data_IF_994964519180
#
_entry.id   IF_994964519180
#
_cell.length_a   1.000
_cell.length_b   1.000
_cell.length_c   1.000
_cell.angle_alpha   90.00
_cell.angle_beta   90.00
_cell.angle_gamma   90.00
#
_symmetry.space_group_name_H-M   'P 1'
#
loop_
_entity.id
_entity.type
_entity.pdbx_description
1 polymer ?
#
# COMPACT_ATOMS: atom_id res chain seq x y z
N UNK A 1 21.56 -7.77 9.40
CA UNK A 1 20.31 -7.49 8.86
C UNK A 1 20.57 -6.08 8.93
N UNK A 2 20.30 -4.87 7.77
CA UNK A 2 20.11 -3.52 8.56
C UNK A 2 19.07 -2.96 9.23
N UNK A 3 19.37 -2.17 10.05
CA UNK A 3 18.62 -1.83 11.00
C UNK A 3 17.30 -0.85 10.52
N UNK A 4 15.85 -1.20 10.48
CA UNK A 4 15.06 -0.31 9.95
C UNK A 4 15.07 0.99 9.72
N UNK A 5 15.60 1.85 8.64
CA UNK A 5 15.60 3.65 8.89
C UNK A 5 14.24 4.46 9.06
N UNK A 6 13.76 5.04 9.79
CA UNK A 6 12.43 5.70 9.85
C UNK A 6 12.59 7.61 10.04
N UNK A 7 13.35 7.43 8.73
CA UNK A 7 13.45 8.80 8.00
C UNK A 7 12.29 9.78 7.31
N UNK A 8 11.19 8.71 7.38
CA UNK A 8 10.06 9.20 6.61
C UNK A 8 9.46 9.49 7.55
N UNK A 9 8.78 10.73 8.19
CA UNK A 9 8.06 11.16 9.30
C UNK A 9 6.50 10.67 9.56
N UNK A 10 5.81 10.56 10.66
CA UNK A 10 4.93 10.03 10.96
C UNK A 10 3.72 11.18 10.35
N UNK A 11 4.06 12.53 10.29
CA UNK A 11 3.28 13.00 9.52
C UNK A 11 3.05 12.87 7.99
N UNK A 12 4.28 12.87 7.57
CA UNK A 12 4.35 12.06 5.78
C UNK A 12 3.79 10.76 5.51
N UNK A 13 3.81 9.92 6.88
CA UNK A 13 3.30 8.50 6.27
C UNK A 13 1.23 8.66 6.39
N UNK A 14 1.29 9.34 7.46
CA UNK A 14 -0.39 9.93 7.75
C UNK A 14 -0.67 10.46 6.01
N UNK A 15 -0.72 11.60 6.40
CA UNK A 15 -0.44 12.69 4.72
C UNK A 15 -0.52 11.41 3.70
N UNK A 16 0.21 10.43 3.40
CA UNK A 16 -0.09 9.65 2.03
C UNK A 16 -1.02 8.82 2.39
N UNK A 17 -1.21 8.09 3.84
CA UNK A 17 -2.53 6.91 4.06
C UNK A 17 -3.86 7.52 4.18
N UNK A 18 -3.99 9.27 4.20
CA UNK A 18 -5.10 9.93 4.38
C UNK A 18 -5.39 10.14 2.58
N UNK A 19 -4.67 10.60 1.89
CA UNK A 19 -4.35 11.09 0.72
C UNK A 19 -5.23 9.86 -0.16
N UNK A 20 -4.50 8.53 -0.05
CA UNK A 20 -4.94 7.47 -0.62
C UNK A 20 -6.42 6.77 0.04
N UNK A 21 -6.52 7.23 0.86
CA UNK A 21 -8.03 7.03 1.65
C UNK A 21 -9.16 7.40 1.30
N UNK A 22 -8.83 8.79 0.95
CA UNK A 22 -9.75 9.91 0.15
C UNK A 22 -9.88 9.89 -1.29
N UNK A 23 -8.97 9.21 -2.17
CA UNK A 23 -8.42 9.28 -3.34
C UNK A 23 -10.24 8.45 -4.12
N UNK A 24 -10.47 9.19 -5.00
CA UNK A 24 -11.63 8.52 -5.65
C UNK A 24 -10.62 7.23 -6.63
N UNK A 25 -9.78 7.11 -6.76
CA UNK A 25 -9.45 5.52 -7.60
C UNK A 25 -8.53 4.50 -6.80
N UNK A 26 -8.27 3.21 -6.87
CA UNK A 26 -7.93 2.63 -6.32
C UNK A 26 -6.45 2.30 -6.27
N UNK A 27 -6.01 2.34 -4.97
CA UNK A 27 -4.43 2.64 -5.06
C UNK A 27 -3.75 1.35 -5.01
N UNK A 28 -4.43 -0.08 -5.41
CA UNK A 28 -4.27 -1.23 -6.24
C UNK A 28 -4.39 -1.00 -7.47
N UNK A 29 -5.00 -0.31 -8.34
CA UNK A 29 -4.76 -0.15 -9.64
C UNK A 29 -5.89 -1.24 -10.46
N UNK A 30 -5.44 -1.72 -11.52
CA UNK A 30 -6.27 -3.12 -12.07
C UNK A 30 -6.11 -4.11 -11.86
N UNK A 31 -5.66 -4.66 -10.02
CA UNK A 31 -5.32 -5.70 -9.22
C UNK A 31 -6.83 -5.39 -8.39
N UNK A 32 -7.48 -6.31 -7.62
CA UNK A 32 -8.15 -6.21 -6.12
C UNK A 32 -7.12 -5.92 -5.66
N UNK A 33 -7.04 -5.81 -3.92
CA UNK A 33 -6.55 -5.57 -3.28
C UNK A 33 -5.47 -6.40 -2.43
N UNK A 34 -6.03 -7.99 -2.64
CA UNK A 34 -5.55 -9.05 -1.73
C UNK A 34 -4.44 -9.41 -3.08
N UNK A 35 -4.58 -9.14 -4.17
CA UNK A 35 -3.61 -9.56 -5.10
C UNK A 35 -2.75 -8.56 -5.46
N UNK A 36 -2.83 -7.46 -5.44
CA UNK A 36 -1.80 -6.26 -5.23
C UNK A 36 -1.15 -6.57 -4.32
N UNK A 37 -1.30 -6.38 -2.80
CA UNK A 37 -1.09 -7.16 -1.27
C UNK A 37 0.02 -8.30 -1.62
N UNK A 38 -0.33 -9.31 -2.39
CA UNK A 38 0.43 -10.59 -2.42
C UNK A 38 1.75 -10.45 -3.51
N UNK A 39 1.64 -9.52 -4.47
CA UNK A 39 3.20 -8.96 -4.48
C UNK A 39 4.19 -8.22 -3.89
N UNK A 40 3.10 -7.65 -2.66
CA UNK A 40 4.52 -7.47 -1.40
C UNK A 40 4.92 -8.38 -0.59
N UNK A 41 3.87 -9.38 -0.42
CA UNK A 41 3.42 -10.08 1.13
C UNK A 41 2.70 -11.30 1.07
N UNK A 42 3.61 -12.31 1.32
CA UNK A 42 3.01 -13.98 1.33
C UNK A 42 1.93 -14.38 2.47
N UNK A 43 0.76 -13.46 1.61
CA UNK A 43 -0.32 -13.13 2.62
C UNK A 43 -0.83 -14.78 2.31
N UNK A 44 -0.57 -16.29 2.02
CA UNK A 44 -1.05 -17.03 2.03
C UNK A 44 -0.63 -17.78 3.03
N UNK A 45 0.78 -17.71 3.48
CA UNK A 45 1.68 -17.05 4.62
C UNK A 45 0.88 -17.06 6.23
N UNK A 46 0.52 -15.62 5.85
CA UNK A 46 0.34 -14.96 6.81
C UNK A 46 -1.12 -15.14 7.76
N UNK A 47 -1.24 -15.15 8.84
CA UNK A 47 -2.65 -15.43 9.46
C UNK A 47 -3.80 -14.75 9.45
N UNK A 48 -5.15 -15.30 8.98
CA UNK A 48 -5.93 -14.25 8.88
C UNK A 48 -6.23 -13.90 10.43
N UNK A 49 -6.96 -12.18 10.28
CA UNK A 49 -7.33 -11.57 11.91
C UNK A 49 -8.98 -11.95 11.91
N UNK A 50 -9.47 -12.51 10.61
CA UNK A 50 -10.90 -13.15 11.00
C UNK A 50 -10.30 -14.59 11.42
N UNK A 51 -10.84 -15.22 12.54
CA UNK A 51 -11.00 -16.89 13.08
C UNK A 51 -11.21 -17.66 12.15
N UNK A 52 -12.72 -17.15 11.12
CA UNK A 52 -13.12 -17.66 10.13
C UNK A 52 -12.37 -18.30 8.42
N UNK A 53 -11.20 -17.50 8.38
CA UNK A 53 -10.45 -17.83 7.69
C UNK A 53 -8.70 -18.18 8.31
N UNK A 54 -8.47 -18.97 7.46
CA UNK A 54 -6.82 -19.29 8.07
C UNK A 54 -5.67 -18.58 7.84
N UNK A 55 -5.48 -17.71 6.43
CA UNK A 55 -4.76 -17.26 5.96
C UNK A 55 -5.36 -15.96 5.85
N UNK A 56 -4.34 -14.60 5.46
CA UNK A 56 -4.92 -13.17 4.90
C UNK A 56 -5.45 -12.90 3.92
N UNK A 57 -4.95 -13.89 2.85
CA UNK A 57 -5.52 -13.77 1.60
C UNK A 57 -7.36 -13.96 1.35
N UNK A 58 -7.33 -15.31 2.09
CA UNK A 58 -8.68 -15.08 1.98
C UNK A 58 -9.59 -14.43 3.05
N UNK A 59 -8.77 -14.16 4.06
CA UNK A 59 -9.50 -13.06 4.83
C UNK A 59 -9.58 -11.48 4.23
N UNK A 60 -9.26 -10.97 3.74
CA UNK A 60 -8.79 -9.84 2.90
C UNK A 60 -9.82 -9.95 1.53
N UNK A 61 -9.69 -11.00 0.70
CA UNK A 61 -10.72 -11.41 -0.42
C UNK A 61 -12.28 -11.38 0.25
N UNK A 62 -12.52 -11.71 1.36
CA UNK A 62 -13.40 -11.81 1.77
C UNK A 62 -14.45 -10.57 2.11
N UNK A 63 -13.53 -9.86 3.37
CA UNK A 63 -14.06 -8.31 3.19
C UNK A 63 -13.63 -7.33 2.26
N UNK A 64 -13.10 -7.33 1.20
CA UNK A 64 -12.32 -6.51 0.88
C UNK A 64 -13.16 -6.29 -0.74
N UNK A 65 -13.48 -7.72 -1.25
CA UNK A 65 -14.15 -7.74 -2.64
C UNK A 65 -15.04 -8.61 -2.66
N UNK A 66 -15.63 -9.22 -1.54
CA UNK A 66 -17.26 -9.61 -1.42
C UNK A 66 -18.39 -9.14 -0.33
N UNK A 67 -17.63 -8.48 0.38
CA UNK A 67 -18.07 -7.51 1.36
C UNK A 67 -17.78 -5.75 1.23
N UNK A 68 -16.64 -5.72 0.85
CA UNK A 68 -16.45 -4.09 0.71
C UNK A 68 -16.71 -3.28 2.33
N UNK A 69 -16.48 -3.94 3.46
CA UNK A 69 -16.08 -3.73 4.59
C UNK A 69 -15.38 -3.13 5.69
N UNK A 70 -14.04 -2.66 5.22
CA UNK A 70 -12.93 -2.59 5.76
C UNK A 70 -12.80 -0.87 5.61
N UNK A 71 -13.35 -0.40 3.95
CA UNK A 71 -13.13 0.68 3.47
C UNK A 71 -11.43 1.31 2.77
N UNK A 72 -11.75 2.14 2.03
CA UNK A 72 -10.43 2.12 0.87
C UNK A 72 -9.42 2.01 1.68
N UNK A 73 -8.84 2.71 2.89
CA UNK A 73 -7.47 3.25 3.80
C UNK A 73 -7.09 1.90 4.56
N UNK A 74 -7.95 0.93 4.83
CA UNK A 74 -8.12 0.07 5.80
C UNK A 74 -6.71 -0.91 5.94
N UNK A 75 -5.26 -0.97 4.96
CA UNK A 75 -4.30 -1.56 4.77
C UNK A 75 -3.05 -0.76 5.83
N UNK A 76 -3.77 1.00 5.87
CA UNK A 76 -2.75 1.94 6.74
C UNK A 76 -2.86 1.15 7.90
N UNK A 77 -4.58 0.87 8.34
CA UNK A 77 -4.48 0.37 10.04
C UNK A 77 -4.58 -0.92 10.21
N UNK A 78 -4.06 -2.01 9.33
CA UNK A 78 -4.25 -3.09 9.33
C UNK A 78 -2.83 -3.74 10.32
N UNK A 79 -2.83 -4.18 11.79
CA UNK A 79 -2.01 -5.07 12.59
C UNK A 79 -1.07 -5.62 11.28
N UNK A 80 -1.54 -6.67 10.32
CA UNK A 80 -0.76 -7.72 9.60
C UNK A 80 0.67 -6.75 8.97
N UNK A 81 -0.03 -5.61 8.43
CA UNK A 81 1.38 -4.55 7.75
C UNK A 81 1.60 -3.73 8.32
N UNK A 82 1.34 -3.14 8.92
CA UNK A 82 1.64 -1.78 10.13
C UNK A 82 2.37 -0.69 9.65
N UNK A 83 1.58 -0.32 8.38
CA UNK A 83 2.59 0.02 7.17
C UNK A 83 2.92 1.63 8.04
N UNK A 84 2.13 2.02 8.86
CA UNK A 84 2.34 3.67 9.32
C UNK A 84 4.00 3.56 10.38
N UNK A 85 4.36 2.24 10.87
CA UNK A 85 5.32 2.21 11.41
C UNK A 85 6.71 1.17 11.24
N UNK A 86 6.57 0.59 10.07
CA UNK A 86 7.14 -0.45 8.98
C UNK A 86 8.76 0.62 8.96
N UNK A 87 9.23 0.10 8.61
CA UNK A 87 10.75 0.45 8.05
C UNK A 87 10.62 1.69 7.01
N UNK A 88 11.38 2.31 6.17
CA UNK A 88 10.81 3.62 5.41
C UNK A 88 11.42 2.30 3.79
N UNK A 89 11.91 1.34 3.86
CA UNK A 89 12.31 0.92 2.96
C UNK A 89 10.97 0.13 1.88
N UNK A 90 10.31 -1.18 3.14
CA UNK A 90 9.14 -1.71 3.37
C UNK A 90 7.68 -0.65 3.02
N UNK A 91 7.69 0.55 3.66
CA UNK A 91 7.01 1.53 3.22
C UNK A 91 6.94 1.91 1.39
N UNK A 92 8.14 2.68 1.18
CA UNK A 92 8.50 2.72 0.07
C UNK A 92 8.30 2.00 -1.13
N UNK A 93 8.41 0.28 -0.90
CA UNK A 93 7.98 -1.16 -1.12
C UNK A 93 6.55 -0.58 -1.55
N UNK A 94 5.65 -0.76 -1.06
CA UNK A 94 4.00 -0.23 -0.84
C UNK A 94 3.65 0.91 -2.41
N UNK A 95 4.41 2.37 -1.85
CA UNK A 95 4.36 2.76 -2.35
C UNK A 95 4.54 3.07 -4.34
N UNK A 96 5.99 2.55 -4.23
CA UNK A 96 6.47 2.29 -5.56
C UNK A 96 5.57 1.03 -5.84
N UNK A 97 4.97 -0.31 -5.54
CA UNK A 97 3.75 -1.24 -6.17
C UNK A 97 2.59 -0.32 -6.47
N UNK A 98 2.52 0.72 -5.81
CA UNK A 98 1.05 1.08 -6.56
C UNK A 98 0.67 1.75 -8.14
N UNK A 99 2.65 1.98 -7.88
CA UNK A 99 2.58 2.87 -9.82
C UNK A 99 3.40 1.55 -10.66
N UNK A 100 3.84 0.44 -10.43
CA UNK A 100 4.23 -0.90 -10.90
C UNK A 100 3.11 -0.87 -12.38
N UNK A 101 3.54 -1.55 -13.67
CA UNK A 101 3.08 -1.12 -14.83
C UNK A 101 2.20 -2.66 -14.71
N UNK A 102 2.13 -3.28 -13.68
CA UNK A 102 0.83 -4.65 -13.66
C UNK A 102 -0.24 -3.95 -12.80
N UNK A 103 0.11 -3.28 -11.77
CA UNK A 103 -0.92 -2.59 -10.96
C UNK A 103 -1.45 -1.82 -12.08
N UNK A 104 -0.56 -0.83 -12.71
CA UNK A 104 -1.29 0.82 -13.18
C UNK A 104 -0.80 0.33 -14.53
N UNK A 105 -1.18 -0.03 -15.48
CA UNK A 105 -0.90 0.47 -17.29
C UNK A 105 -0.72 1.50 -17.65
N UNK A 106 -1.43 2.78 -17.19
CA UNK A 106 -1.33 3.70 -17.24
C UNK A 106 -0.57 4.74 -17.39
N UNK A 107 -0.06 5.09 -18.18
CA UNK A 107 1.73 6.23 -18.13
C UNK A 107 0.82 7.20 -17.38
N UNK A 108 -0.41 8.08 -17.71
CA UNK A 108 -0.57 9.36 -17.54
C UNK A 108 -1.56 9.02 -15.76
N UNK A 109 -2.00 7.98 -15.66
CA UNK A 109 -2.42 7.69 -14.27
C UNK A 109 -0.90 7.39 -13.58
N UNK A 110 -0.20 6.70 -14.06
CA UNK A 110 1.43 6.44 -12.99
C UNK A 110 1.66 7.80 -12.89
N UNK A 111 1.67 8.91 -13.94
CA UNK A 111 2.37 10.35 -13.70
C UNK A 111 1.50 11.13 -12.69
N UNK A 112 0.47 11.18 -12.62
CA UNK A 112 -0.61 11.49 -11.78
C UNK A 112 -0.20 11.07 -10.57
N UNK A 113 -0.40 9.78 -10.04
CA UNK A 113 0.19 9.55 -9.03
C UNK A 113 1.38 9.52 -8.32
N UNK A 114 2.29 9.20 -9.04
CA UNK A 114 3.51 9.73 -8.83
C UNK A 114 3.88 10.88 -8.73
N UNK A 115 3.30 12.31 -9.19
CA UNK A 115 3.75 13.38 -8.43
C UNK A 115 2.93 13.60 -7.41
N UNK A 116 1.37 13.27 -7.00
CA UNK A 116 0.66 13.44 -5.99
C UNK A 116 1.97 12.79 -4.80
N UNK A 117 2.45 11.11 -4.90
CA UNK A 117 3.38 10.74 -3.92
C UNK A 117 4.70 11.60 -3.71
N UNK A 118 5.00 11.81 -4.68
CA UNK A 118 6.64 12.92 -4.56
C UNK A 118 6.22 14.50 -3.97
N UNK A 119 4.97 14.87 -4.21
CA UNK A 119 4.86 16.07 -3.55
C UNK A 119 4.68 16.15 -1.68
N UNK A 120 4.58 14.53 -1.25
CA UNK A 120 4.57 14.65 0.10
C UNK A 120 5.85 13.91 0.73
N UNK A 121 6.27 12.85 -0.18
CA UNK A 121 7.77 12.26 0.44
C UNK A 121 8.68 13.29 -0.04
N UNK A 122 9.03 14.58 -0.90
CA UNK A 122 9.86 15.34 -0.86
C UNK A 122 10.20 16.31 0.44
N UNK A 123 9.22 16.06 1.32
CA UNK A 123 9.52 16.88 2.80
C UNK A 123 10.48 16.10 3.74
N UNK A 124 10.30 14.67 3.41
CA UNK A 124 11.43 14.07 4.45
C UNK A 124 12.80 13.45 3.26
N UNK A 125 12.85 14.54 2.11
CA UNK A 125 13.65 13.84 1.24
C UNK A 125 13.90 13.04 0.40
N UNK A 126 12.58 12.19 0.66
CA UNK A 126 12.16 11.18 -0.85
C UNK A 126 11.39 11.24 -1.63
N UNK A 127 11.58 10.46 -2.78
CA UNK A 127 11.43 10.89 -4.23
C UNK A 127 10.99 9.36 -5.08
N UNK A 128 10.30 8.84 -5.32
CA UNK A 128 10.22 7.47 -6.11
C UNK A 128 10.32 8.12 -7.60
N UNK A 129 10.55 6.79 -8.59
CA UNK A 129 11.23 7.35 -10.06
C UNK A 129 10.87 5.32 -10.59
N UNK A 130 10.39 5.30 -11.75
CA UNK A 130 10.21 4.68 -12.52
C UNK A 130 11.25 3.95 -12.94
N UNK A 131 11.61 2.44 -13.00
CA UNK A 131 12.64 2.02 -12.99
C UNK A 131 12.50 2.16 -15.01
N UNK A 132 13.86 2.65 -15.63
CA UNK A 132 13.81 2.42 -16.84
C UNK A 132 13.69 0.58 -17.40
#
# INVERSE_FOLDING_TARGET
MATPQHRISQVTRRKIADSIALSPFPWCGNLDEPDFSARIYDLRSMRSTDPRYTNAYDDIHQHQVRNYDWGDGWIFTDPRFNLLHVGDAEFLKMLAEMIHPIVRPDEAEVAEVLASLNEMLRVDGYELHPMD
#
